data_IF_890049884309
#
_entry.id   IF_890049884309
#
_cell.length_a   1.000
_cell.length_b   1.000
_cell.length_c   1.000
_cell.angle_alpha   90.00
_cell.angle_beta   90.00
_cell.angle_gamma   90.00
#
_symmetry.space_group_name_H-M   'P 1'
#
loop_
_entity.id
_entity.type
_entity.pdbx_description
1 polymer ?
#
# COMPACT_ATOMS: atom_id res chain seq x y z
N UNK A 1 22.59 43.80 -17.30
CA UNK A 1 23.51 43.31 -15.80
C UNK A 1 22.74 43.10 -14.82
N UNK A 2 21.44 43.88 -14.44
CA UNK A 2 21.16 43.66 -13.26
C UNK A 2 19.60 42.77 -12.95
N UNK A 3 19.27 42.72 -14.23
CA UNK A 3 17.71 42.08 -14.78
C UNK A 3 17.83 40.52 -14.23
N UNK A 4 18.84 40.17 -15.02
CA UNK A 4 18.77 38.52 -14.50
C UNK A 4 19.05 38.36 -13.63
N UNK A 5 20.10 39.10 -12.59
CA UNK A 5 20.03 38.48 -11.36
C UNK A 5 18.56 38.33 -10.47
N UNK A 6 17.72 39.25 -10.40
CA UNK A 6 16.41 39.64 -10.15
C UNK A 6 15.59 38.97 -10.77
N UNK A 7 15.50 37.88 -12.05
CA UNK A 7 15.10 37.16 -12.46
C UNK A 7 14.95 35.58 -11.82
N UNK A 8 16.41 35.40 -11.63
CA UNK A 8 17.23 34.47 -11.04
C UNK A 8 16.64 34.44 -9.28
N UNK A 9 16.23 35.24 -8.20
CA UNK A 9 16.15 35.74 -7.26
C UNK A 9 14.85 36.32 -6.67
N UNK A 10 14.10 37.41 -7.87
CA UNK A 10 12.99 37.35 -7.21
C UNK A 10 11.92 36.46 -7.09
N UNK A 11 11.11 36.87 -5.86
CA UNK A 11 9.52 35.77 -5.45
C UNK A 11 9.60 34.79 -6.23
N UNK A 12 9.32 34.63 -7.23
CA UNK A 12 9.07 33.39 -8.54
C UNK A 12 10.34 32.78 -8.79
N UNK A 13 11.57 33.01 -8.59
CA UNK A 13 12.66 32.59 -9.64
C UNK A 13 12.92 31.43 -9.37
N UNK A 14 13.47 31.06 -10.57
CA UNK A 14 14.25 29.14 -11.25
C UNK A 14 14.30 28.88 -10.31
N UNK A 15 15.09 29.25 -9.23
CA UNK A 15 15.76 28.15 -7.88
C UNK A 15 14.71 27.62 -7.28
N UNK A 16 13.76 28.60 -6.70
CA UNK A 16 12.64 28.01 -6.13
C UNK A 16 11.81 26.81 -7.10
N UNK A 17 11.17 27.12 -8.41
CA UNK A 17 10.60 25.95 -9.64
C UNK A 17 11.62 25.24 -9.05
N UNK A 18 12.87 24.86 -9.71
CA UNK A 18 14.07 23.70 -9.49
C UNK A 18 13.79 22.70 -8.46
N UNK A 19 13.75 23.57 -7.07
CA UNK A 19 13.82 22.44 -5.59
C UNK A 19 12.36 22.10 -5.87
N UNK A 20 11.28 22.93 -5.94
CA UNK A 20 9.64 22.61 -6.71
C UNK A 20 10.01 21.12 -7.03
N UNK A 21 10.21 20.90 -8.28
CA UNK A 21 10.84 20.20 -9.50
C UNK A 21 11.12 18.77 -8.84
N UNK A 22 12.29 19.24 -7.77
CA UNK A 22 13.07 17.68 -7.41
C UNK A 22 12.05 17.75 -5.77
N UNK A 23 11.15 18.67 -5.33
CA UNK A 23 10.64 17.72 -4.53
C UNK A 23 9.29 16.75 -4.96
N UNK A 24 8.55 17.31 -5.69
CA UNK A 24 7.80 16.65 -6.51
C UNK A 24 8.18 15.30 -6.91
N UNK A 25 9.24 15.45 -7.41
CA UNK A 25 9.59 13.69 -8.48
C UNK A 25 9.96 13.05 -7.03
N UNK A 26 10.57 13.58 -5.86
CA UNK A 26 10.98 12.91 -4.82
C UNK A 26 9.39 12.25 -4.00
N UNK A 27 8.38 12.81 -3.87
CA UNK A 27 7.19 12.71 -3.80
C UNK A 27 6.59 11.45 -4.40
N UNK A 28 6.66 12.11 -5.92
CA UNK A 28 6.36 10.92 -6.61
C UNK A 28 7.05 9.64 -6.83
N UNK A 29 8.36 9.84 -6.68
CA UNK A 29 8.96 8.00 -6.07
C UNK A 29 8.44 7.58 -5.11
N UNK A 30 8.07 8.69 -3.75
CA UNK A 30 7.52 7.23 -2.48
C UNK A 30 6.16 6.93 -3.11
N UNK A 31 5.48 7.74 -3.64
CA UNK A 31 4.28 7.64 -3.86
C UNK A 31 3.89 5.85 -4.26
N UNK A 32 5.20 5.83 -5.43
CA UNK A 32 5.20 4.57 -6.85
C UNK A 32 5.58 3.86 -5.66
N UNK A 33 6.42 3.83 -4.57
CA UNK A 33 7.24 2.89 -3.63
C UNK A 33 6.04 2.48 -2.70
N UNK A 34 5.17 3.43 -2.46
CA UNK A 34 4.30 3.11 -0.91
C UNK A 34 3.06 2.42 -1.70
N UNK A 35 2.94 2.54 -3.21
CA UNK A 35 1.71 1.74 -3.94
C UNK A 35 2.03 0.17 -4.63
N UNK A 36 3.38 0.18 -4.69
CA UNK A 36 3.99 -1.28 -4.50
C UNK A 36 4.07 -2.16 -3.53
N UNK A 37 4.38 -1.16 -2.45
CA UNK A 37 3.88 -2.22 -1.22
C UNK A 37 2.97 -2.48 -0.50
N UNK A 38 1.92 -1.28 -0.88
CA UNK A 38 0.64 -1.62 -0.52
C UNK A 38 0.18 -2.89 -1.60
N UNK A 39 0.22 -2.95 -2.86
CA UNK A 39 -0.02 -4.00 -3.77
C UNK A 39 0.86 -5.30 -3.49
N UNK A 40 2.23 -4.98 -2.98
CA UNK A 40 3.01 -6.91 -2.58
C UNK A 40 1.88 -7.25 -0.71
N UNK A 41 1.35 -6.39 0.28
CA UNK A 41 0.82 -6.27 1.06
C UNK A 41 -0.28 -7.36 0.89
N UNK A 42 -1.00 -6.33 -0.27
CA UNK A 42 -2.83 -7.02 -0.57
C UNK A 42 -2.41 -8.41 -0.97
N UNK A 43 -1.67 -8.56 -1.84
CA UNK A 43 -1.38 -10.13 -2.31
C UNK A 43 -0.74 -10.87 -0.93
N UNK A 44 -0.25 -10.63 -0.36
CA UNK A 44 0.46 -11.44 1.00
C UNK A 44 -0.88 -11.77 1.87
N UNK A 45 -1.93 -11.02 2.31
CA UNK A 45 -2.60 -10.84 3.01
C UNK A 45 -3.93 -11.78 2.40
N UNK A 46 -4.32 -12.05 0.70
CA UNK A 46 -4.98 -12.38 0.35
C UNK A 46 -4.79 -14.16 0.05
N UNK A 47 -3.12 -14.46 0.13
CA UNK A 47 -2.32 -15.62 0.23
C UNK A 47 -2.79 -16.18 1.37
N UNK A 48 -2.81 -15.40 2.48
CA UNK A 48 -2.60 -16.27 3.74
C UNK A 48 -4.56 -16.32 3.87
N UNK A 49 -5.20 -15.41 3.80
CA UNK A 49 -6.72 -15.72 3.85
C UNK A 49 -7.02 -16.99 2.78
N UNK A 50 -6.64 -17.16 1.78
CA UNK A 50 -7.21 -18.34 1.09
C UNK A 50 -6.11 -19.61 1.63
N UNK A 51 -5.15 -19.61 2.01
CA UNK A 51 -4.10 -20.82 3.08
C UNK A 51 -5.01 -21.01 4.47
N UNK A 52 -5.92 -19.89 5.13
CA UNK A 52 -6.80 -19.93 6.30
C UNK A 52 -8.37 -20.84 5.81
N UNK A 53 -8.50 -20.01 4.44
CA UNK A 53 -9.84 -21.03 4.11
C UNK A 53 -9.83 -21.93 3.60
N UNK A 54 -8.74 -22.73 3.01
CA UNK A 54 -8.06 -23.58 2.93
C UNK A 54 -7.97 -24.98 3.76
N UNK A 55 -7.19 -24.18 4.76
CA UNK A 55 -7.11 -24.68 6.08
C UNK A 55 -8.51 -25.00 6.46
N UNK A 56 -9.49 -24.18 6.82
CA UNK A 56 -10.99 -24.31 7.27
C UNK A 56 -11.47 -25.42 6.42
N UNK A 57 -11.78 -25.52 5.30
CA UNK A 57 -12.47 -26.51 3.99
C UNK A 57 -11.20 -27.86 4.44
N UNK A 58 -10.52 -27.84 4.39
CA UNK A 58 -9.48 -29.16 4.67
C UNK A 58 -9.82 -29.47 5.93
N UNK A 59 -9.67 -28.60 6.67
CA UNK A 59 -10.15 -29.00 8.10
C UNK A 59 -11.81 -29.74 8.16
N UNK A 60 -12.53 -29.00 7.59
CA UNK A 60 -13.70 -29.48 7.09
C UNK A 60 -14.26 -31.12 6.40
N UNK A 61 -13.17 -31.39 5.42
CA UNK A 61 -12.60 -32.46 4.43
C UNK A 61 -12.54 -33.34 5.27
N UNK A 62 -10.96 -33.31 6.00
CA UNK A 62 -9.83 -33.74 6.70
C UNK A 62 -10.95 -34.74 7.90
N UNK A 63 -11.37 -33.81 9.24
CA UNK A 63 -11.84 -33.94 10.27
C UNK A 63 -12.77 -34.96 10.29
N UNK A 64 -14.13 -35.28 9.16
CA UNK A 64 -15.32 -35.66 9.41
C UNK A 64 -15.53 -35.04 11.01
N UNK A 65 -15.36 -34.51 11.32
CA UNK A 65 -15.71 -33.63 12.62
C UNK A 65 -17.04 -33.09 13.14
N UNK A 66 -18.35 -34.16 12.40
CA UNK A 66 -19.47 -33.74 13.35
C UNK A 66 -19.32 -34.21 14.86
N UNK A 67 -18.26 -34.10 15.44
CA UNK A 67 -18.21 -34.31 16.58
C UNK A 67 -19.20 -33.16 17.51
N UNK A 68 -20.11 -34.04 18.25
CA UNK A 68 -21.08 -33.28 19.40
C UNK A 68 -21.13 -32.42 19.98
N UNK A 69 -21.55 -31.04 19.81
CA UNK A 69 -21.24 -30.05 21.10
C UNK A 69 -20.43 -28.71 20.46
N UNK A 70 -19.98 -28.40 19.29
CA UNK A 70 -19.38 -27.20 19.22
C UNK A 70 -19.52 -26.50 18.19
N UNK A 71 -19.82 -24.84 18.65
CA UNK A 71 -20.65 -23.64 18.24
C UNK A 71 -19.66 -23.22 17.49
N UNK A 72 -19.60 -23.29 16.46
CA UNK A 72 -19.22 -22.38 15.43
C UNK A 72 -19.76 -20.92 15.17
N UNK A 73 -18.96 -19.76 15.73
CA UNK A 73 -19.24 -18.51 15.62
C UNK A 73 -19.12 -17.74 13.97
N UNK A 74 -19.73 -17.34 13.21
CA UNK A 74 -20.00 -16.71 12.05
C UNK A 74 -19.70 -15.45 12.94
N UNK A 75 -18.61 -14.80 12.06
CA UNK A 75 -18.94 -13.05 12.16
C UNK A 75 -19.74 -12.71 10.35
N UNK A 76 -20.33 -12.50 10.29
CA UNK A 76 -20.42 -11.73 8.99
C UNK A 76 -20.97 -10.63 9.06
N UNK A 77 -19.92 -10.01 8.28
CA UNK A 77 -19.75 -8.56 8.17
C UNK A 77 -20.44 -7.82 6.35
#
# INVERSE_FOLDING_TARGET
MITLFFTAFGEKGLIKIYKLNKQLRRIHAQKTFLEKNNQELTQDILKMKREKTFQEHSARETLGLAQDGEIIYEFSD
#
